data_IF_249257800329
#
_entry.id   IF_249257800329
#
_cell.length_a   1.000
_cell.length_b   1.000
_cell.length_c   1.000
_cell.angle_alpha   90.00
_cell.angle_beta   90.00
_cell.angle_gamma   90.00
#
_symmetry.space_group_name_H-M   'P 1'
#
loop_
_entity.id
_entity.type
_entity.pdbx_description
1 polymer ?
#
# COMPACT_ATOMS: atom_id res chain seq x y z
N UNK A 1 7.82 36.05 -8.19
CA UNK A 1 8.59 35.18 -7.47
C UNK A 1 7.23 35.25 -6.04
N UNK A 2 8.01 36.17 -5.00
CA UNK A 2 6.79 36.34 -4.23
C UNK A 2 5.28 35.88 -4.00
N UNK A 3 4.84 35.78 -5.19
CA UNK A 3 3.41 35.34 -5.20
C UNK A 3 3.26 33.99 -5.72
N UNK A 4 4.89 33.44 -6.23
CA UNK A 4 4.77 32.12 -6.34
C UNK A 4 5.17 31.27 -5.59
N UNK A 5 5.91 31.56 -4.63
CA UNK A 5 6.17 30.84 -2.97
C UNK A 5 5.11 30.80 -2.30
N UNK A 6 3.82 31.52 -2.14
CA UNK A 6 2.62 31.63 -1.41
C UNK A 6 1.66 30.87 -1.79
N UNK A 7 2.06 30.45 -3.60
CA UNK A 7 1.23 29.34 -3.72
C UNK A 7 1.67 28.14 -3.15
N UNK A 8 3.03 27.96 -3.77
CA UNK A 8 3.03 26.55 -3.69
C UNK A 8 3.16 26.29 -1.85
N UNK A 9 3.59 27.36 -0.97
CA UNK A 9 3.39 26.93 0.40
C UNK A 9 1.76 26.71 0.45
N UNK A 10 1.08 27.34 0.39
CA UNK A 10 -0.93 27.43 0.21
C UNK A 10 -0.69 25.46 -0.10
N UNK A 11 -0.48 24.92 -1.07
CA UNK A 11 -0.28 23.74 -1.42
C UNK A 11 0.20 22.86 -0.62
N UNK A 12 1.25 23.11 -0.20
CA UNK A 12 2.09 21.93 0.97
C UNK A 12 0.47 21.41 1.97
N UNK A 13 0.58 23.00 2.90
CA UNK A 13 -0.46 22.95 3.87
C UNK A 13 -1.77 22.49 3.82
N UNK A 14 -2.35 22.02 2.87
CA UNK A 14 -3.62 21.54 2.37
C UNK A 14 -3.36 19.75 2.58
N UNK A 15 -2.24 19.65 2.38
CA UNK A 15 -2.06 18.13 2.07
C UNK A 15 -1.95 17.16 3.67
N UNK A 16 -1.86 17.62 4.64
CA UNK A 16 -1.95 17.39 6.50
C UNK A 16 -3.02 17.45 6.62
N UNK A 17 -4.30 16.91 6.00
CA UNK A 17 -5.42 17.17 5.92
C UNK A 17 -5.82 16.01 6.70
N UNK A 18 -6.03 16.10 8.47
CA UNK A 18 -6.82 15.35 9.52
C UNK A 18 -6.53 13.71 9.96
N UNK A 19 -5.21 13.81 10.69
CA UNK A 19 -5.24 12.47 11.74
C UNK A 19 -5.95 12.78 12.85
N UNK A 20 -7.39 12.21 12.63
CA UNK A 20 -8.13 11.72 13.23
C UNK A 20 -7.25 10.88 14.32
N UNK A 21 -8.17 10.93 16.44
CA UNK A 21 -7.37 10.05 17.03
C UNK A 21 -7.34 8.84 16.36
N UNK A 22 -5.97 7.87 15.97
CA UNK A 22 -5.69 6.56 16.24
C UNK A 22 -6.05 6.00 17.55
N UNK A 23 -7.28 4.99 17.41
CA UNK A 23 -7.37 4.48 18.29
C UNK A 23 -6.32 3.00 18.45
N UNK A 24 -5.97 3.02 19.54
CA UNK A 24 -4.86 2.36 20.44
C UNK A 24 -5.16 0.79 19.74
N UNK A 25 -4.50 0.32 18.69
CA UNK A 25 -4.79 -1.75 18.32
C UNK A 25 -4.79 -2.62 19.62
N UNK A 26 -5.62 -2.89 19.93
CA UNK A 26 -5.21 -4.03 21.05
C UNK A 26 -4.20 -4.93 20.24
N UNK A 27 -3.72 -5.45 21.19
CA UNK A 27 -2.53 -6.46 21.68
C UNK A 27 -2.82 -7.20 20.55
N UNK A 28 -1.91 -7.81 19.41
CA UNK A 28 -2.92 -9.05 18.94
C UNK A 28 -2.65 -10.56 18.95
N UNK A 29 -3.98 -10.95 19.33
CA UNK A 29 -3.56 -12.10 19.56
C UNK A 29 -2.96 -13.51 18.83
N UNK A 30 -2.34 -14.03 18.80
CA UNK A 30 -1.14 -14.80 17.81
C UNK A 30 -2.36 -15.77 17.06
N UNK A 31 -2.59 -15.53 15.91
CA UNK A 31 -3.48 -15.76 14.85
C UNK A 31 -3.27 -17.44 15.32
N UNK A 32 -4.52 -18.40 15.01
CA UNK A 32 -4.15 -19.82 15.39
C UNK A 32 -3.21 -20.33 13.85
N UNK A 33 -2.42 -21.05 13.81
CA UNK A 33 -1.53 -21.45 13.15
C UNK A 33 -2.26 -21.97 12.05
N UNK A 34 -2.55 -20.95 10.62
CA UNK A 34 -2.95 -21.62 9.51
C UNK A 34 -2.24 -22.47 8.72
N UNK A 35 -3.11 -23.66 8.70
CA UNK A 35 -2.45 -24.13 7.68
C UNK A 35 -1.51 -23.84 6.68
N UNK A 36 -0.37 -23.93 5.88
CA UNK A 36 0.55 -23.60 4.55
C UNK A 36 -0.91 -23.56 3.61
N UNK A 37 -1.48 -22.21 3.40
CA UNK A 37 -2.04 -21.95 2.06
C UNK A 37 -2.06 -22.03 0.63
N UNK A 38 -2.33 -23.35 0.14
CA UNK A 38 -1.60 -23.78 -1.32
C UNK A 38 -1.95 -22.18 -2.12
N UNK A 39 -0.92 -22.13 -2.81
CA UNK A 39 -0.29 -20.84 -3.48
C UNK A 39 -1.44 -21.30 -5.14
N UNK A 40 -2.10 -20.48 -5.67
CA UNK A 40 -2.62 -20.75 -6.51
C UNK A 40 -1.95 -20.35 -7.68
N UNK A 41 -1.89 -21.48 -8.54
CA UNK A 41 -0.59 -21.26 -10.25
C UNK A 41 -0.17 -19.88 -10.55
N UNK A 42 -1.31 -19.46 -10.49
CA UNK A 42 -1.85 -17.46 -11.11
C UNK A 42 -0.96 -16.88 -10.16
N UNK A 43 -0.93 -17.30 -9.04
CA UNK A 43 0.35 -16.60 -7.74
C UNK A 43 1.68 -16.50 -7.71
N UNK A 44 1.73 -17.69 -8.44
CA UNK A 44 3.17 -18.04 -8.30
C UNK A 44 3.91 -17.28 -9.37
N UNK A 45 4.08 -16.43 -9.10
CA UNK A 45 5.03 -14.81 -9.76
C UNK A 45 6.05 -14.58 -8.88
N UNK A 46 7.10 -13.73 -9.37
CA UNK A 46 8.09 -12.99 -8.51
C UNK A 46 8.46 -12.05 -10.23
N UNK A 47 8.28 -10.83 -9.42
CA UNK A 47 7.70 -9.33 -10.40
C UNK A 47 8.56 -8.45 -9.94
N UNK A 48 9.67 -7.59 -10.73
CA UNK A 48 10.12 -6.41 -9.84
C UNK A 48 8.83 -5.09 -10.19
N UNK A 49 9.29 -4.48 -8.69
CA UNK A 49 8.24 -2.94 -8.55
C UNK A 49 8.71 -2.30 -9.30
N UNK A 50 8.06 -0.93 -9.05
CA UNK A 50 8.43 0.80 -9.80
C UNK A 50 9.51 1.08 -9.16
N UNK A 51 9.78 0.98 -7.66
CA UNK A 51 10.93 1.02 -6.94
C UNK A 51 12.33 0.23 -6.74
N UNK A 52 12.13 -0.34 -7.79
CA UNK A 52 13.71 -1.68 -7.47
C UNK A 52 13.40 -2.61 -6.96
N UNK A 53 12.43 -2.92 -5.87
CA UNK A 53 11.85 -3.71 -5.48
C UNK A 53 11.63 -5.25 -6.01
N UNK A 54 10.86 -6.51 -5.12
CA UNK A 54 10.07 -7.86 -5.54
C UNK A 54 8.92 -7.79 -5.21
N UNK A 55 8.08 -8.14 -5.68
CA UNK A 55 6.59 -8.38 -5.55
C UNK A 55 6.60 -10.08 -5.23
N UNK A 56 6.14 -11.00 -4.74
CA UNK A 56 6.20 -12.42 -4.74
C UNK A 56 4.60 -12.61 -4.56
N UNK A 57 3.89 -13.00 -5.68
CA UNK A 57 2.40 -13.27 -5.59
C UNK A 57 2.19 -13.76 -5.02
N UNK A 58 2.71 -14.74 -4.04
CA UNK A 58 2.37 -15.95 -2.63
C UNK A 58 1.76 -15.04 -1.54
N UNK A 59 2.71 -13.96 -1.74
CA UNK A 59 2.01 -13.14 -0.46
C UNK A 59 0.97 -12.57 -0.50
N UNK A 60 0.23 -12.49 -1.91
CA UNK A 60 -1.25 -11.80 -1.75
C UNK A 60 -2.22 -12.69 -1.43
N UNK A 61 -1.68 -14.36 -1.35
CA UNK A 61 -2.79 -15.50 -1.16
C UNK A 61 -3.67 -15.19 0.47
N UNK A 62 -4.68 -15.68 0.26
CA UNK A 62 -6.11 -14.93 0.84
C UNK A 62 -6.17 -13.68 1.38
N UNK A 63 -5.59 -12.57 0.42
CA UNK A 63 -5.79 -11.22 1.02
C UNK A 63 -6.24 -10.84 -0.04
N UNK A 64 -7.55 -9.34 0.32
CA UNK A 64 -7.96 -9.00 -0.54
C UNK A 64 -6.93 -7.90 -1.80
N UNK A 65 -7.05 -8.20 -2.51
CA UNK A 65 -5.88 -6.95 -3.44
C UNK A 65 -6.87 -5.72 -4.74
N UNK A 66 -6.22 -4.86 -4.73
CA UNK A 66 -7.22 -4.30 -6.04
C UNK A 66 -5.74 -4.25 -7.32
N UNK A 67 -6.06 -4.32 -8.30
CA UNK A 67 -5.54 -4.22 -9.15
C UNK A 67 -5.54 -2.87 -10.51
N UNK A 68 -4.90 -2.13 -10.35
CA UNK A 68 -4.92 -0.39 -10.92
C UNK A 68 -4.01 -0.65 -12.16
N UNK A 69 -4.42 -0.81 -13.54
CA UNK A 69 -4.16 -1.15 -14.86
C UNK A 69 -4.10 0.41 -15.27
N UNK A 70 -3.62 1.19 -15.87
CA UNK A 70 -3.09 2.18 -16.41
C UNK A 70 -2.17 2.41 -17.32
N UNK A 71 -2.32 3.42 -18.16
CA UNK A 71 -1.20 3.57 -19.30
C UNK A 71 -1.37 4.88 -19.21
N UNK A 72 0.38 5.63 -19.77
CA UNK A 72 0.37 7.16 -20.32
C UNK A 72 0.22 7.64 -21.06
N UNK A 73 -0.70 6.57 -22.16
CA UNK A 73 -0.71 7.09 -23.61
C UNK A 73 -2.03 8.06 -24.03
#
# INVERSE_FOLDING_TARGET
MRRLLATALLLVLAACSDAGPIAVPAEPRPPPSTPAATVPEALDFTLPDLAGGQVEGASLAGGDVVLWFWAPW
#
